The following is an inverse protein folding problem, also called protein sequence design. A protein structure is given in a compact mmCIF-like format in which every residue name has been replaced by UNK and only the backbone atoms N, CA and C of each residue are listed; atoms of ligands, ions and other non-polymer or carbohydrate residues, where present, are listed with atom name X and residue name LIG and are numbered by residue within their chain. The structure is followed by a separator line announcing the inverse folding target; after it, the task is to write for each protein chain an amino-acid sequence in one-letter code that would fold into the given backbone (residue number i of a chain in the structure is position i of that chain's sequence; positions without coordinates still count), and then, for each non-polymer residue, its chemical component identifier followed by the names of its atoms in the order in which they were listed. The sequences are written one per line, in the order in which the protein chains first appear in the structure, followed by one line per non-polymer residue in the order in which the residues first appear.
data_IF_151481979122
#
_entry.id   IF_151481979122
#
_cell.length_a   1.000
_cell.length_b   1.000
_cell.length_c   1.000
_cell.angle_alpha   90.00
_cell.angle_beta   90.00
_cell.angle_gamma   90.00
#
_symmetry.space_group_name_H-M   'P 1'
#
loop_
_entity.id
_entity.type
_entity.pdbx_description
1 polymer ?
#
# COMPACT_ATOMS: atom_id res chain seq x y z
N UNK A 1 12.55 12.18 -7.61
CA UNK A 1 11.67 11.17 -6.37
C UNK A 1 13.49 10.32 -5.71
N UNK A 2 13.99 10.18 -5.02
CA UNK A 2 14.70 9.45 -4.87
C UNK A 2 14.56 8.37 -3.69
N UNK A 3 13.54 8.49 -3.14
CA UNK A 3 12.20 7.52 -2.49
C UNK A 3 10.82 6.66 -3.09
N UNK A 4 10.87 7.31 -4.35
CA UNK A 4 9.49 6.37 -4.82
C UNK A 4 9.92 5.48 -5.71
N UNK A 5 9.03 4.30 -5.56
CA UNK A 5 9.31 3.41 -6.69
C UNK A 5 9.01 3.81 -8.22
N UNK A 6 10.13 3.28 -9.18
CA UNK A 6 9.95 3.58 -9.99
C UNK A 6 9.84 2.13 -11.11
N UNK A 7 9.34 1.53 -11.87
CA UNK A 7 8.99 0.35 -12.44
C UNK A 7 10.72 -0.28 -12.90
N UNK A 8 10.61 1.03 -13.65
CA UNK A 8 12.21 0.80 -14.80
C UNK A 8 12.99 0.04 -14.02
N UNK A 9 13.16 0.83 -12.80
CA UNK A 9 14.69 0.77 -11.73
C UNK A 9 14.48 -0.67 -11.05
N UNK A 10 13.13 -1.04 -10.95
CA UNK A 10 12.63 -2.48 -10.29
C UNK A 10 12.91 -3.62 -10.92
N UNK A 11 12.50 -3.51 -11.92
CA UNK A 11 12.70 -4.39 -13.08
C UNK A 11 13.94 -4.60 -13.45
N UNK A 12 15.11 -3.59 -13.30
CA UNK A 12 16.72 -3.61 -13.27
C UNK A 12 17.39 -3.96 -12.55
N UNK A 13 16.60 -4.20 -11.28
CA UNK A 13 16.99 -4.88 -10.06
C UNK A 13 17.75 -3.85 -9.13
N UNK A 14 17.72 -2.21 -9.63
CA UNK A 14 18.12 -1.65 -8.71
C UNK A 14 16.90 -0.76 -8.08
N UNK A 15 17.49 0.19 -6.97
CA UNK A 15 16.51 0.70 -5.75
C UNK A 15 15.48 0.36 -5.46
N UNK A 16 15.90 -1.45 -5.22
CA UNK A 16 15.03 -2.48 -4.77
C UNK A 16 14.22 -1.63 -3.36
N UNK A 17 15.04 -0.91 -2.45
CA UNK A 17 14.81 -0.25 -1.05
C UNK A 17 13.39 0.67 -1.58
N UNK A 18 13.45 1.07 -2.65
CA UNK A 18 11.76 1.90 -3.06
C UNK A 18 10.96 1.56 -3.30
N UNK A 19 10.84 -0.27 -3.11
CA UNK A 19 9.24 -0.97 -2.87
C UNK A 19 8.55 -0.49 -1.36
N UNK A 20 9.70 -0.66 -0.50
CA UNK A 20 9.71 -0.04 0.95
C UNK A 20 9.20 1.40 1.03
N UNK A 21 10.12 2.26 0.79
CA UNK A 21 10.27 3.69 0.58
C UNK A 21 9.01 4.38 -0.05
N UNK A 22 8.59 3.88 -0.83
CA UNK A 22 7.32 4.58 -1.64
C UNK A 22 6.15 4.44 -0.97
N UNK A 23 5.91 3.32 0.33
CA UNK A 23 4.39 3.30 0.96
C UNK A 23 4.24 4.39 2.11
N UNK A 24 5.36 4.96 2.31
CA UNK A 24 5.56 5.93 2.93
C UNK A 24 5.34 7.83 2.50
N UNK A 25 5.65 7.71 1.03
CA UNK A 25 5.30 8.70 0.01
C UNK A 25 4.00 9.18 -0.30
N UNK A 26 4.30 10.21 -0.04
CA UNK A 26 2.71 10.96 -0.68
C UNK A 26 2.47 12.13 -1.66
N UNK A 27 1.56 12.19 -2.17
CA UNK A 27 1.91 13.03 -3.56
C UNK A 27 1.27 14.47 -2.97
N UNK A 28 0.31 14.71 -1.64
CA UNK A 28 0.22 15.84 -1.23
C UNK A 28 -1.13 15.33 -0.26
N UNK A 29 -1.42 16.96 0.11
CA UNK A 29 -2.21 16.74 1.79
C UNK A 29 -2.95 15.78 1.87
N UNK A 30 -3.99 15.86 0.71
CA UNK A 30 -5.24 15.25 0.86
C UNK A 30 -5.00 13.63 0.56
N UNK A 31 -3.85 13.23 -0.53
CA UNK A 31 -3.78 12.10 -0.49
C UNK A 31 -3.28 11.23 0.72
N UNK A 32 -2.29 12.33 1.66
CA UNK A 32 -2.08 11.25 3.12
C UNK A 32 -3.07 11.46 3.73
N UNK A 33 -3.59 12.10 3.74
CA UNK A 33 -5.32 12.57 4.89
C UNK A 33 -6.40 11.25 4.51
N UNK A 34 -6.57 11.42 2.73
CA UNK A 34 -7.48 9.70 2.61
C UNK A 34 -6.36 8.54 3.18
N UNK A 35 -5.47 8.06 2.77
CA UNK A 35 -4.85 7.07 3.32
C UNK A 35 -5.08 6.94 5.03
N UNK A 36 -4.61 7.62 5.65
CA UNK A 36 -4.79 7.76 7.03
C UNK A 36 -5.97 8.11 7.81
N UNK A 37 -6.78 7.78 7.18
CA UNK A 37 -8.22 7.94 7.69
C UNK A 37 -9.05 6.54 7.16
N UNK A 38 -8.59 5.43 6.38
CA UNK A 38 -9.01 4.17 5.88
C UNK A 38 -8.10 3.53 6.70
N UNK A 39 -6.64 3.84 7.06
CA UNK A 39 -5.96 2.83 8.19
C UNK A 39 -6.90 3.39 9.69
N UNK A 40 -7.37 4.23 9.80
CA UNK A 40 -7.91 4.79 11.26
C UNK A 40 -9.44 4.25 11.41
N UNK A 41 -10.07 3.57 10.25
CA UNK A 41 -11.28 2.96 10.35
C UNK A 41 -11.35 1.96 10.43
N UNK A 42 -10.01 1.13 9.41
CA UNK A 42 -9.86 -0.45 9.20
C UNK A 42 -8.90 -1.15 10.04
N UNK A 43 -7.83 -0.17 10.50
CA UNK A 43 -6.17 -0.93 10.65
C UNK A 43 -6.70 -0.89 11.77
N UNK A 44 -7.07 -0.68 12.91
CA UNK A 44 -7.12 -1.24 14.46
C UNK A 44 -8.09 -2.63 14.65
N UNK A 45 -9.45 -2.90 13.73
CA UNK A 45 -10.01 -3.90 13.77
C UNK A 45 -8.98 -5.35 13.22
N UNK A 46 -7.90 -4.81 11.90
CA UNK A 46 -7.09 -6.10 11.39
C UNK A 46 -5.98 -6.21 11.98
N UNK A 47 -5.42 -5.09 12.94
CA UNK A 47 -4.32 -5.26 13.34
C UNK A 47 -4.59 -5.88 15.03
N UNK A 48 -5.85 -5.53 15.47
CA UNK A 48 -6.46 -6.28 16.96
C UNK A 48 -6.71 -7.92 16.68
N UNK A 49 -7.28 -8.62 15.33
CA UNK A 49 -6.91 -10.01 14.77
C UNK A 49 -5.72 -10.32 14.72
N UNK A 50 -4.83 -9.82 13.67
CA UNK A 50 -3.61 -10.06 13.65
C UNK A 50 -2.44 -9.99 14.81
N UNK A 51 -2.81 -9.13 15.28
CA UNK A 51 -1.33 -8.32 16.36
C UNK A 51 -0.47 -8.02 15.69
N UNK A 52 0.09 -7.01 16.07
CA UNK A 52 1.26 -5.93 15.90
C UNK A 52 1.93 -5.82 14.64
N UNK A 53 2.71 -7.26 14.98
CA UNK A 53 3.75 -7.65 14.27
C UNK A 53 3.63 -8.17 13.04
N UNK A 54 1.98 -9.33 13.03
CA UNK A 54 1.45 -9.78 11.71
C UNK A 54 1.28 -8.91 10.67
N UNK A 55 0.73 -7.67 11.52
CA UNK A 55 -0.19 -6.26 10.69
C UNK A 55 0.46 -6.30 10.23
N UNK A 56 1.78 -5.65 10.71
CA UNK A 56 3.11 -4.90 9.78
C UNK A 56 3.28 -5.75 8.95
N UNK A 57 3.51 -6.97 8.86
CA UNK A 57 4.12 -7.40 7.92
C UNK A 57 3.06 -7.70 6.95
N UNK A 58 2.15 -7.94 7.32
CA UNK A 58 1.21 -7.92 6.25
C UNK A 58 0.62 -6.83 4.90
N UNK A 59 0.88 -5.86 5.73
CA UNK A 59 0.91 -4.33 5.39
C UNK A 59 2.25 -4.37 4.26
N UNK A 60 3.43 -4.53 4.62
CA UNK A 60 4.29 -4.76 4.05
C UNK A 60 4.26 -5.31 3.17
N UNK A 61 3.86 -6.63 2.67
CA UNK A 61 3.59 -7.60 1.58
C UNK A 61 2.55 -7.29 1.20
N UNK A 62 1.18 -7.10 1.23
CA UNK A 62 0.12 -6.49 0.65
C UNK A 62 1.03 -4.92 -0.33
N UNK A 63 1.81 -4.05 0.58
CA UNK A 63 2.27 -3.58 -0.72
C UNK A 63 3.51 -3.35 -1.57
N UNK A 64 4.43 -4.42 -1.20
CA UNK A 64 5.53 -4.95 -2.22
C UNK A 64 3.86 -5.70 -3.59
N UNK A 65 3.43 -6.25 -3.03
CA UNK A 65 2.41 -7.20 -3.91
C UNK A 65 2.19 -6.13 -4.79
N UNK A 66 0.83 -4.81 -4.25
CA UNK A 66 0.69 -4.22 -5.10
C UNK A 66 1.63 -2.99 -5.89
N UNK A 67 3.03 -2.96 -5.44
CA UNK A 67 3.70 -2.63 -6.47
C UNK A 67 3.82 -3.19 -7.67
N UNK A 68 4.36 -4.60 -7.81
CA UNK A 68 4.45 -5.81 -8.50
C UNK A 68 3.50 -6.00 -9.29
N UNK A 69 2.01 -5.77 -8.83
CA UNK A 69 0.43 -5.92 -9.81
C UNK A 69 0.64 -4.78 -10.21
N UNK A 70 0.72 -3.50 -9.69
CA UNK A 70 1.16 -2.27 -10.68
C UNK A 70 2.34 -2.42 -11.69
N UNK A 71 3.27 -2.89 -11.72
CA UNK A 71 4.40 -2.88 -12.23
C UNK A 71 3.63 -3.81 -13.66
N UNK A 72 3.22 -4.92 -13.13
CA UNK A 72 3.13 -6.09 -14.72
C UNK A 72 1.64 -5.13 -15.19
N UNK A 73 0.58 -4.36 -14.72
CA UNK A 73 -0.19 -3.97 -15.10
C UNK A 73 -0.06 -2.34 -16.25
N UNK A 74 1.61 -2.30 -16.36
CA UNK A 74 2.06 -1.00 -16.85
C UNK A 74 2.48 -1.20 -18.52
N UNK A 75 2.31 -0.30 -19.60
CA UNK A 75 3.00 -0.29 -20.86
C UNK A 75 4.37 0.43 -20.56
N UNK A 76 4.94 0.32 -21.78
CA UNK A 76 6.58 0.81 -21.91
C UNK A 76 6.58 2.09 -21.44
N UNK A 77 5.70 3.08 -21.90
CA UNK A 77 5.84 4.15 -21.73
C UNK A 77 5.67 4.60 -20.28
N UNK A 78 4.82 4.09 -19.44
CA UNK A 78 4.41 4.10 -17.82
C UNK A 78 5.92 4.21 -17.30
N UNK A 79 6.47 3.27 -17.50
CA UNK A 79 7.74 2.17 -16.87
C UNK A 79 8.21 3.20 -15.78
N UNK A 80 8.98 4.43 -16.65
CA UNK A 80 9.33 6.05 -15.85
C UNK A 80 8.66 6.64 -15.20
N UNK A 81 7.33 6.68 -14.88
CA UNK A 81 6.78 7.25 -14.06
C UNK A 81 7.03 7.11 -12.67
N UNK A 82 7.36 7.75 -11.45
CA UNK A 82 7.57 7.80 -10.23
C UNK A 82 6.29 6.94 -9.53
N UNK A 83 5.81 5.83 -8.86
CA UNK A 83 4.50 5.88 -7.87
C UNK A 83 5.39 5.88 -6.52
N UNK A 84 4.38 6.53 -6.18
CA UNK A 84 3.86 6.76 -4.40
C UNK A 84 2.86 6.37 -3.96
N UNK A 85 3.08 6.27 -2.27
CA UNK A 85 1.52 5.98 -1.82
C UNK A 85 1.26 4.57 -0.79
N UNK A 86 0.90 4.65 0.64
CA UNK A 86 0.12 3.20 0.92
C UNK A 86 -0.79 2.33 0.60
N UNK A 87 -1.79 3.16 -0.57
CA UNK A 87 -3.18 2.66 -1.07
C UNK A 87 -2.92 1.04 -1.15
N UNK A 88 -1.87 0.87 -2.25
CA UNK A 88 -1.91 -0.55 -2.45
C UNK A 88 -2.03 -1.45 -1.10
N UNK A 89 -1.63 -1.33 0.04
CA UNK A 89 -1.16 -2.05 1.35
C UNK A 89 -2.98 -1.48 2.04
N UNK A 90 -2.90 -0.19 2.18
CA UNK A 90 -4.07 -0.13 2.78
C UNK A 90 -5.31 -0.76 1.97
N UNK A 91 -5.32 -1.07 -0.01
CA UNK A 91 -6.53 -1.78 0.05
C UNK A 91 -5.87 -3.91 -0.03
N UNK A 92 -5.20 -3.57 0.59
CA UNK A 92 -4.81 -5.34 1.25
C UNK A 92 -5.47 -5.61 2.72
N UNK A 93 -5.18 -4.08 3.90
CA UNK A 93 -6.04 -4.38 5.06
C UNK A 93 -7.27 -4.13 4.81
N UNK A 94 -7.74 -3.09 3.55
CA UNK A 94 -9.51 -3.71 3.06
C UNK A 94 -9.95 -4.60 3.27
N UNK A 95 -9.40 -5.49 1.93
CA UNK A 95 -9.98 -6.66 1.55
C UNK A 95 -9.48 -7.55 3.21
N UNK A 96 -8.77 -7.61 3.88
CA UNK A 96 -8.63 -8.60 5.07
C UNK A 96 -9.89 -7.99 6.01
N UNK A 97 -10.11 -6.38 6.14
CA UNK A 97 -11.10 -6.59 7.12
C UNK A 97 -12.37 -6.63 6.64
N UNK A 98 -12.62 -7.09 4.96
CA UNK A 98 -13.86 -7.87 4.70
C UNK A 98 -14.46 -9.18 4.92
N UNK A 99 -12.99 -9.77 4.95
CA UNK A 99 -12.53 -11.19 4.87
C UNK A 99 -13.11 -11.65 6.58
N UNK A 100 -12.95 -10.95 7.44
CA UNK A 100 -13.19 -10.82 9.11
C UNK A 100 -14.22 -10.41 9.37
N UNK A 101 -14.61 -9.72 8.50
CA UNK A 101 -15.89 -8.58 9.22
C UNK A 101 -17.13 -8.62 7.92
N UNK A 102 -17.58 -9.73 7.69
CA UNK A 102 -18.67 -9.59 6.29
C UNK A 102 -19.64 -9.16 6.77
N UNK A 103 -20.22 -8.66 7.54
CA UNK A 103 -21.37 -8.12 8.21
C UNK A 103 -21.34 -7.15 8.69
N UNK A 104 -19.85 -6.89 9.20
CA UNK A 104 -19.68 -5.15 10.11
C UNK A 104 -20.37 -3.99 9.02
N UNK A 105 -21.39 -3.24 9.89
CA UNK A 105 -21.60 -2.02 9.33
C UNK A 105 -21.00 -0.64 9.79
N UNK A 106 -20.73 0.05 8.77
CA UNK A 106 -20.24 1.37 9.19
C UNK A 106 -21.62 1.92 9.48
N UNK A 107 -21.22 2.05 10.89
CA UNK A 107 -21.65 3.41 11.57
C UNK A 107 -21.45 4.34 12.15
N UNK A 108 -22.29 5.24 11.24
CA UNK A 108 -22.16 6.94 11.85
C UNK A 108 -22.43 7.60 13.03
#
# INVERSE_FOLDING_TARGET
MNYGMVPMYILRGERLYTLFTSLFLHGGFIHLFGNMMYLYIFGDNVEDAFGHFRYLLFYLICGVAADFTHILSLTQLELTIPTIGASGAISGILGAYLILYPRARILT
#
